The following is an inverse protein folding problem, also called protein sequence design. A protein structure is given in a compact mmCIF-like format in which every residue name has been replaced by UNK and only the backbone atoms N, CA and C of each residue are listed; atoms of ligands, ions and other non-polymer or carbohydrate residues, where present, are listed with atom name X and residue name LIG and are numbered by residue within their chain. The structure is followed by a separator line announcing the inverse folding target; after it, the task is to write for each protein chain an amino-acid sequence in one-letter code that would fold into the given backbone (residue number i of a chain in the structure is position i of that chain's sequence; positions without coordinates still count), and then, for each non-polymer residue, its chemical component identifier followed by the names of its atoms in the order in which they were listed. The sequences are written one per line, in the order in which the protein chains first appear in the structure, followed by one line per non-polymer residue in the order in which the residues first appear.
data_IF_025638701098
#
_entry.id   IF_025638701098
#
_cell.length_a   1.000
_cell.length_b   1.000
_cell.length_c   1.000
_cell.angle_alpha   90.00
_cell.angle_beta   90.00
_cell.angle_gamma   90.00
#
_symmetry.space_group_name_H-M   'P 1'
#
loop_
_entity.id
_entity.type
_entity.pdbx_description
1 polymer ?
#
# COMPACT_ATOMS: atom_id res chain seq x y z
N UNK A 1 -13.51 -21.89 23.81
CA UNK A 1 -12.85 -22.24 22.73
C UNK A 1 -11.78 -20.77 23.29
N UNK A 2 -10.61 -20.95 22.82
CA UNK A 2 -9.49 -19.89 22.55
C UNK A 2 -9.71 -19.88 20.76
N UNK A 3 -10.16 -18.09 20.41
CA UNK A 3 -10.62 -18.25 18.97
C UNK A 3 -9.38 -18.55 17.96
N UNK A 4 -9.77 -19.69 16.91
CA UNK A 4 -8.28 -19.31 16.12
C UNK A 4 -7.80 -18.32 15.74
N UNK A 5 -6.81 -18.03 15.90
CA UNK A 5 -5.92 -17.22 15.17
C UNK A 5 -6.55 -17.09 14.07
N UNK A 6 -6.77 -15.99 13.41
CA UNK A 6 -6.89 -16.04 11.90
C UNK A 6 -5.46 -16.25 11.11
N UNK A 7 -4.74 -16.79 10.29
CA UNK A 7 -4.00 -16.90 9.31
C UNK A 7 -3.44 -15.46 8.94
N UNK A 8 -2.20 -15.67 9.37
CA UNK A 8 -1.40 -14.44 8.55
C UNK A 8 -1.74 -14.03 7.74
N UNK A 9 -1.82 -14.73 6.85
CA UNK A 9 -1.96 -14.12 5.30
C UNK A 9 -2.83 -14.72 4.30
N UNK A 10 -3.31 -14.34 3.34
CA UNK A 10 -4.82 -14.74 2.73
C UNK A 10 -3.51 -14.57 1.35
N UNK A 11 -3.76 -16.12 0.09
CA UNK A 11 -3.51 -15.97 -1.04
C UNK A 11 -4.60 -15.31 -1.89
N UNK A 12 -3.52 -14.07 -2.83
CA UNK A 12 -4.49 -13.48 -3.91
C UNK A 12 -4.27 -14.22 -5.09
N UNK A 13 -2.63 -14.27 -5.68
CA UNK A 13 -2.76 -14.61 -6.70
C UNK A 13 -1.88 -16.16 -6.13
N UNK A 14 -1.58 -17.08 -7.22
CA UNK A 14 -0.82 -17.87 -7.35
C UNK A 14 -0.75 -18.36 -9.04
N UNK A 15 0.18 -18.05 -9.55
CA UNK A 15 0.84 -17.91 -10.53
C UNK A 15 2.34 -18.41 -10.86
N UNK A 16 2.53 -18.82 -12.48
CA UNK A 16 3.96 -18.89 -12.83
C UNK A 16 4.93 -17.42 -12.47
N UNK A 17 4.13 -16.30 -12.86
CA UNK A 17 5.20 -15.29 -12.78
C UNK A 17 5.40 -15.22 -11.21
N UNK A 18 4.90 -15.82 -10.19
CA UNK A 18 5.07 -15.52 -8.58
C UNK A 18 3.54 -15.64 -7.98
N UNK A 19 3.81 -15.54 -6.62
CA UNK A 19 2.81 -15.72 -5.45
C UNK A 19 2.40 -14.28 -4.71
N UNK A 20 1.26 -13.75 -4.99
CA UNK A 20 1.09 -12.70 -4.07
C UNK A 20 0.09 -12.83 -2.66
N UNK A 21 0.47 -12.54 -1.39
CA UNK A 21 -0.66 -12.63 -0.35
C UNK A 21 -0.99 -11.31 0.14
N UNK A 22 -1.85 -10.78 0.68
CA UNK A 22 -2.45 -9.88 1.69
C UNK A 22 -1.50 -10.14 2.96
N UNK A 23 -0.84 -10.04 3.56
CA UNK A 23 -0.77 -9.94 4.85
C UNK A 23 -1.40 -8.84 6.07
N UNK A 24 -2.21 -9.81 6.79
CA UNK A 24 -3.49 -9.34 8.05
C UNK A 24 -2.39 -8.78 8.78
N UNK A 25 -1.79 -7.43 8.93
CA UNK A 25 -1.41 -6.87 10.06
C UNK A 25 -2.29 -6.31 11.62
N UNK A 26 -3.66 -5.88 11.32
CA UNK A 26 -4.49 -5.89 12.45
C UNK A 26 -5.99 -5.82 11.73
N UNK A 27 -6.29 -7.26 11.58
CA UNK A 27 -6.84 -8.29 10.94
C UNK A 27 -7.14 -7.68 9.41
N UNK A 28 -8.37 -7.03 9.06
CA UNK A 28 -8.47 -6.13 7.39
C UNK A 28 -8.28 -5.07 7.79
N UNK A 29 -8.05 -4.30 8.88
CA UNK A 29 -7.71 -2.97 9.24
C UNK A 29 -6.87 -1.86 8.65
N UNK A 30 -5.60 -2.93 8.96
CA UNK A 30 -4.42 -2.75 7.78
C UNK A 30 -3.91 -3.91 7.64
N UNK A 31 -3.47 -3.68 6.09
CA UNK A 31 -2.37 -4.85 5.48
C UNK A 31 -1.78 -4.30 4.70
N UNK A 32 -0.51 -5.00 4.26
CA UNK A 32 0.33 -5.24 3.53
C UNK A 32 0.49 -6.35 2.26
N UNK A 33 1.21 -6.57 1.77
CA UNK A 33 1.42 -7.56 0.78
C UNK A 33 2.70 -8.46 0.62
N UNK A 34 2.39 -9.49 0.44
CA UNK A 34 4.16 -9.77 0.11
C UNK A 34 3.94 -10.67 -1.30
N UNK A 35 4.64 -10.61 -2.30
CA UNK A 35 5.05 -11.36 -3.45
C UNK A 35 6.48 -12.30 -3.18
N UNK A 36 6.51 -13.30 -3.89
CA UNK A 36 7.58 -14.23 -3.96
C UNK A 36 7.24 -14.51 -5.39
N UNK A 37 8.61 -14.28 -5.56
CA UNK A 37 9.43 -14.46 -7.01
C UNK A 37 9.34 -15.68 -7.53
N UNK A 38 9.24 -16.71 -8.64
CA UNK A 38 9.47 -18.01 -9.20
C UNK A 38 10.95 -18.30 -8.33
N UNK A 39 12.02 -17.52 -8.16
CA UNK A 39 13.17 -17.68 -8.05
C UNK A 39 13.62 -17.61 -6.32
N UNK A 40 11.70 -17.43 -5.56
CA UNK A 40 11.72 -17.71 -4.47
C UNK A 40 12.35 -15.88 -3.71
N UNK A 41 13.11 -15.47 -4.66
CA UNK A 41 12.96 -13.74 -4.05
C UNK A 41 11.42 -13.35 -3.73
N UNK A 42 11.66 -12.12 -2.37
CA UNK A 42 10.17 -11.65 -2.03
C UNK A 42 10.49 -10.14 -1.66
N UNK A 43 9.57 -9.63 -1.87
CA UNK A 43 8.90 -8.01 -2.02
C UNK A 43 7.80 -7.72 -1.24
N UNK A 44 8.43 -6.77 -0.07
CA UNK A 44 7.11 -6.47 1.16
C UNK A 44 6.34 -5.28 0.02
N UNK A 45 5.21 -5.08 0.38
CA UNK A 45 4.28 -4.04 -0.03
C UNK A 45 3.75 -3.76 1.48
N UNK A 46 4.08 -2.31 2.13
CA UNK A 46 3.83 -2.01 3.30
C UNK A 46 3.79 -2.94 4.61
N UNK A 47 3.97 -2.39 5.33
CA UNK A 47 5.18 -2.93 6.40
C UNK A 47 4.12 -2.81 7.55
N UNK A 48 2.97 -1.93 7.50
CA UNK A 48 2.08 -2.04 9.18
C UNK A 48 2.46 -0.84 10.20
N UNK A 49 1.95 -0.76 10.75
CA UNK A 49 2.23 -0.09 12.23
C UNK A 49 3.79 -0.44 12.74
N UNK A 50 4.37 0.52 13.75
CA UNK A 50 5.21 0.11 14.55
C UNK A 50 6.05 -1.10 15.06
N UNK A 51 4.49 -1.95 15.62
CA UNK A 51 4.65 -3.24 16.15
C UNK A 51 4.15 -4.53 14.88
N UNK A 52 4.23 -4.03 13.91
CA UNK A 52 3.41 -5.33 13.28
C UNK A 52 5.05 -6.05 12.47
N UNK A 53 6.48 -5.70 12.90
CA UNK A 53 7.32 -6.30 12.00
C UNK A 53 7.24 -8.16 12.44
N UNK A 54 6.79 -8.52 13.72
CA UNK A 54 6.76 -9.65 13.98
C UNK A 54 5.69 -10.56 13.21
N UNK A 55 4.77 -9.65 12.80
CA UNK A 55 3.41 -10.43 12.18
C UNK A 55 3.72 -10.60 10.85
N UNK A 56 4.69 -9.47 10.00
CA UNK A 56 5.39 -9.77 9.05
C UNK A 56 6.52 -10.62 9.20
N UNK A 57 7.07 -10.83 9.58
CA UNK A 57 8.35 -12.21 10.11
C UNK A 57 7.51 -13.44 9.88
N UNK A 58 6.15 -13.61 10.64
CA UNK A 58 5.08 -14.65 11.00
C UNK A 58 4.87 -15.27 9.28
N UNK A 59 4.02 -13.58 8.71
CA UNK A 59 3.62 -13.90 7.38
C UNK A 59 5.05 -14.59 6.32
N UNK A 60 6.18 -14.33 6.55
CA UNK A 60 7.09 -14.99 5.93
C UNK A 60 7.25 -16.63 5.92
N UNK A 61 6.91 -16.60 6.87
CA UNK A 61 7.35 -18.18 7.64
C UNK A 61 6.58 -18.65 6.93
N UNK A 62 5.32 -18.54 7.44
CA UNK A 62 3.63 -18.77 7.00
C UNK A 62 3.85 -19.19 5.15
N UNK A 63 4.69 -18.34 4.92
CA UNK A 63 4.46 -18.57 2.92
C UNK A 63 5.97 -19.39 2.68
N UNK A 64 6.59 -20.20 3.35
CA UNK A 64 7.84 -21.27 3.64
C UNK A 64 9.13 -19.75 3.08
N UNK A 65 9.44 -18.72 3.43
CA UNK A 65 10.17 -17.53 3.35
C UNK A 65 10.52 -17.42 4.55
N UNK A 66 12.34 -16.71 4.19
CA UNK A 66 12.83 -16.14 5.36
C UNK A 66 13.33 -14.71 5.21
N UNK A 67 13.47 -13.95 6.39
CA UNK A 67 13.66 -12.70 6.00
C UNK A 67 14.90 -12.20 4.99
N UNK A 68 16.68 -13.11 4.55
CA UNK A 68 17.35 -12.81 4.39
C UNK A 68 16.98 -13.37 2.35
N UNK A 69 15.73 -13.72 2.00
CA UNK A 69 14.92 -13.81 1.09
C UNK A 69 14.58 -12.49 0.15
N UNK A 70 14.29 -11.70 1.30
CA UNK A 70 13.65 -10.30 1.05
C UNK A 70 14.47 -9.64 0.36
N UNK A 71 14.33 -9.24 -0.72
CA UNK A 71 15.10 -8.11 -1.72
C UNK A 71 14.69 -6.76 -1.73
N UNK A 72 13.42 -6.81 -1.46
CA UNK A 72 13.34 -5.19 -1.92
C UNK A 72 11.64 -5.14 -0.89
N UNK A 73 11.23 -3.70 -0.10
CA UNK A 73 10.10 -3.42 0.68
C UNK A 73 10.15 -1.61 -0.05
N UNK A 74 8.84 -2.44 -0.50
CA UNK A 74 7.75 -0.70 -1.30
C UNK A 74 7.10 -0.42 0.05
N UNK A 75 7.02 0.95 -0.31
CA UNK A 75 5.67 1.50 0.73
C UNK A 75 5.25 2.70 -0.11
N UNK A 76 3.65 2.54 -0.11
CA UNK A 76 2.79 2.78 -0.79
C UNK A 76 2.57 4.19 -0.64
N UNK A 77 2.90 5.09 0.27
CA UNK A 77 3.61 5.95 0.84
C UNK A 77 3.37 6.54 2.87
N UNK A 78 4.13 7.26 3.11
CA UNK A 78 4.42 7.77 4.25
C UNK A 78 3.65 8.08 5.69
N UNK A 79 2.76 7.27 5.75
CA UNK A 79 2.09 6.87 7.05
C UNK A 79 2.19 6.24 7.87
N UNK A 80 1.94 6.37 9.23
CA UNK A 80 2.81 5.31 10.03
C UNK A 80 1.95 3.31 10.09
N UNK A 81 1.27 4.44 9.58
CA UNK A 81 0.45 2.51 9.53
C UNK A 81 0.71 1.38 8.37
N UNK A 82 1.83 2.49 7.37
CA UNK A 82 2.17 1.44 6.02
C UNK A 82 3.72 1.67 6.27
N UNK A 83 4.24 2.31 6.88
CA UNK A 83 5.53 2.62 7.13
C UNK A 83 6.42 2.45 8.28
N UNK A 84 5.26 2.09 9.56
CA UNK A 84 5.67 2.17 10.99
C UNK A 84 6.56 1.44 11.25
N UNK A 85 6.53 0.08 10.23
CA UNK A 85 8.04 -1.18 10.97
C UNK A 85 9.01 -1.32 10.07
N UNK A 86 9.10 -0.17 9.20
CA UNK A 86 10.21 0.13 7.71
C UNK A 86 11.70 -0.04 8.38
N UNK A 87 11.93 0.34 9.40
CA UNK A 87 13.21 0.66 9.74
C UNK A 87 13.75 -0.75 10.56
N UNK A 88 12.75 -1.21 11.36
CA UNK A 88 12.65 -2.38 11.79
C UNK A 88 13.17 -3.97 10.96
N UNK A 89 12.02 -3.76 9.92
CA UNK A 89 12.21 -4.77 8.45
C UNK A 89 13.70 -4.67 7.82
N UNK A 90 14.09 -3.02 7.65
CA UNK A 90 14.97 -2.65 7.14
C UNK A 90 16.55 -3.91 8.01
N UNK A 91 16.33 -3.24 9.18
CA UNK A 91 17.40 -4.08 9.96
C UNK A 91 17.66 -5.45 10.04
N UNK A 92 16.21 -6.05 10.09
CA UNK A 92 16.30 -7.70 9.55
C UNK A 92 17.02 -8.50 8.43
N UNK A 93 16.63 -7.56 7.74
CA UNK A 93 16.58 -7.91 6.05
C UNK A 93 17.98 -7.51 5.18
N UNK A 94 18.22 -6.19 5.99
CA UNK A 94 19.63 -5.82 5.17
C UNK A 94 18.96 -5.24 4.04
N UNK A 95 17.88 -4.63 3.66
CA UNK A 95 17.71 -3.62 2.79
C UNK A 95 16.53 -2.61 2.93
N UNK A 96 17.23 -1.92 1.96
CA UNK A 96 16.45 0.22 2.27
C UNK A 96 14.94 -0.11 1.54
N UNK A 97 14.14 0.71 2.17
CA UNK A 97 13.01 0.98 1.79
C UNK A 97 12.39 2.17 0.51
N UNK A 98 12.05 1.27 -0.95
CA UNK A 98 11.43 2.36 -1.60
C UNK A 98 10.30 2.65 -1.82
N UNK A 99 10.31 4.05 -2.35
CA UNK A 99 8.76 4.56 -1.74
C UNK A 99 9.17 5.72 -3.17
N UNK A 100 7.76 6.52 -3.30
CA UNK A 100 7.76 7.28 -4.32
C UNK A 100 8.74 8.83 -3.68
N UNK A 101 9.22 9.05 -4.76
CA UNK A 101 10.53 10.69 -4.56
C UNK A 101 9.59 11.77 -3.59
N UNK A 102 8.42 11.76 -3.55
CA UNK A 102 7.49 12.85 -3.17
C UNK A 102 7.34 12.68 -1.74
N UNK A 103 7.31 11.29 -1.06
CA UNK A 103 7.43 11.02 -0.18
C UNK A 103 8.88 10.51 0.89
N UNK A 104 9.52 10.63 0.06
CA UNK A 104 11.00 10.29 0.51
C UNK A 104 11.39 11.00 2.04
N UNK A 105 11.65 12.01 1.74
CA UNK A 105 12.00 12.85 2.94
C UNK A 105 11.25 12.96 4.20
N UNK A 106 10.20 12.44 4.07
CA UNK A 106 9.15 12.14 5.55
C UNK A 106 10.04 10.44 5.91
N UNK A 107 10.07 9.52 4.91
CA UNK A 107 10.72 8.07 5.31
C UNK A 107 11.82 8.59 5.89
N UNK A 108 12.86 9.50 5.75
CA UNK A 108 14.03 10.28 6.23
C UNK A 108 14.15 10.20 7.50
N UNK A 109 13.14 11.09 7.59
CA UNK A 109 12.76 11.86 8.70
C UNK A 109 12.39 11.02 9.81
N UNK A 110 11.41 10.33 9.64
CA UNK A 110 10.35 9.09 10.20
C UNK A 110 9.72 10.16 10.70
N UNK A 111 9.08 10.84 9.87
CA UNK A 111 7.76 11.41 10.17
C UNK A 111 6.52 10.90 9.01
N UNK A 112 5.62 11.37 9.43
CA UNK A 112 4.36 10.97 8.22
C UNK A 112 4.04 12.29 7.45
N UNK A 113 3.77 12.12 6.11
CA UNK A 113 2.97 12.98 5.22
C UNK A 113 2.48 13.51 6.19
N UNK A 114 2.39 15.09 5.35
CA UNK A 114 1.04 15.94 6.29
C UNK A 114 -0.39 15.49 5.72
N UNK A 115 -1.38 15.37 7.29
CA UNK A 115 -2.61 15.41 7.33
C UNK A 115 -3.29 16.91 7.14
N UNK A 116 -4.61 17.04 7.21
CA UNK A 116 -5.23 18.05 7.24
C UNK A 116 -6.70 18.16 7.88
N UNK A 117 -7.30 18.98 7.97
CA UNK A 117 -8.08 19.52 8.79
C UNK A 117 -7.52 19.51 10.46
N UNK A 118 -8.67 19.08 11.16
CA UNK A 118 -8.47 18.49 12.62
C UNK A 118 -7.32 17.57 13.24
N UNK A 119 -7.00 16.65 12.28
CA UNK A 119 -5.67 15.76 12.41
C UNK A 119 -4.66 16.88 12.66
N UNK A 120 -4.36 17.78 11.72
CA UNK A 120 -2.88 18.47 11.92
C UNK A 120 -2.78 19.36 13.90
N UNK A 121 -4.04 19.38 14.07
CA UNK A 121 -3.89 19.45 15.69
C UNK A 121 -3.60 18.46 16.54
N UNK A 122 -2.99 17.25 16.45
CA UNK A 122 -2.24 15.70 16.95
C UNK A 122 -1.21 16.57 16.87
N UNK A 123 -0.65 16.06 18.22
CA UNK A 123 0.70 16.05 18.28
C UNK A 123 1.06 15.40 17.08
N UNK A 124 2.42 16.14 16.69
CA UNK A 124 3.44 14.78 15.26
C UNK A 124 3.77 13.69 16.32
N UNK A 125 4.10 13.45 17.05
CA UNK A 125 4.46 11.75 17.71
C UNK A 125 3.70 10.55 17.39
N UNK A 126 1.77 10.96 17.38
CA UNK A 126 0.99 10.41 17.18
C UNK A 126 0.60 9.76 15.77
N UNK A 127 1.61 10.37 15.16
CA UNK A 127 1.99 10.08 13.28
C UNK A 127 3.17 9.47 12.92
N UNK A 128 4.06 9.84 13.86
CA UNK A 128 5.42 9.42 13.33
C UNK A 128 6.03 8.06 13.75
N UNK A 129 7.01 7.53 13.20
CA UNK A 129 7.85 6.11 12.81
C UNK A 129 9.27 6.08 13.04
N UNK A 130 9.72 5.12 13.19
CA UNK A 130 11.14 5.25 13.12
C UNK A 130 11.82 5.70 11.92
N UNK A 131 12.51 6.49 11.81
CA UNK A 131 13.50 7.00 10.41
C UNK A 131 13.93 5.54 10.05
N UNK A 132 14.00 5.92 8.35
CA UNK A 132 14.19 4.52 7.62
C UNK A 132 15.28 4.66 6.21
N UNK A 133 16.54 4.33 6.09
CA UNK A 133 17.13 4.76 5.18
C UNK A 133 16.14 4.10 3.33
N UNK A 134 16.21 5.25 2.60
CA UNK A 134 15.05 5.24 1.05
C UNK A 134 16.55 4.69 0.42
N UNK A 135 16.19 3.46 -0.10
CA UNK A 135 16.71 3.08 -1.31
C UNK A 135 16.47 3.58 -2.74
N UNK A 136 15.25 3.23 -3.66
CA UNK A 136 14.89 3.67 -4.47
C UNK A 136 13.58 5.01 -4.59
N UNK A 137 13.96 6.37 -4.99
CA UNK A 137 13.13 7.22 -5.24
C UNK A 137 12.03 6.73 -6.24
N UNK A 138 11.02 5.84 -6.38
CA UNK A 138 10.16 5.64 -7.58
C UNK A 138 9.59 7.14 -7.92
N UNK A 139 8.87 6.91 -9.07
CA UNK A 139 8.00 7.53 -9.71
C UNK A 139 6.76 6.67 -10.86
N UNK A 140 6.10 7.91 -11.48
CA UNK A 140 4.79 7.76 -11.83
C UNK A 140 5.47 6.10 -13.02
N UNK A 141 4.61 5.63 -13.43
CA UNK A 141 4.76 4.68 -14.39
C UNK A 141 6.01 3.86 -14.10
N UNK A 142 6.99 3.83 -13.13
CA UNK A 142 8.25 2.91 -13.68
C UNK A 142 7.45 1.19 -13.10
N UNK A 143 8.60 0.63 -13.88
CA UNK A 143 7.87 -0.96 -13.88
C UNK A 143 9.36 -1.43 -13.01
N UNK A 144 8.39 -1.97 -11.67
CA UNK A 144 9.55 -2.93 -10.57
C UNK A 144 9.82 -4.39 -11.34
N UNK A 145 10.83 -4.52 -11.24
CA UNK A 145 11.35 -6.21 -12.09
C UNK A 145 10.51 -7.02 -10.39
N UNK A 146 9.58 -7.27 -10.32
CA UNK A 146 8.73 -8.33 -9.31
C UNK A 146 7.87 -9.14 -9.86
N UNK A 147 8.33 -9.99 -9.48
CA UNK A 147 6.87 -11.00 -10.24
C UNK A 147 6.68 -10.97 -11.47
N UNK A 148 7.29 -10.39 -12.40
CA UNK A 148 7.26 -10.59 -14.08
C UNK A 148 6.68 -8.88 -13.96
N UNK A 149 6.52 -7.97 -13.29
CA UNK A 149 6.25 -6.90 -13.36
C UNK A 149 5.23 -6.09 -12.36
N UNK A 150 5.91 -5.30 -11.67
CA UNK A 150 4.98 -4.50 -10.11
C UNK A 150 5.16 -2.95 -11.21
N UNK A 151 4.01 -2.18 -11.65
CA UNK A 151 4.01 -0.90 -11.70
C UNK A 151 3.30 0.33 -10.94
N UNK A 152 4.19 1.15 -11.08
CA UNK A 152 3.97 2.28 -9.91
C UNK A 152 2.98 2.98 -10.50
N UNK A 153 1.89 3.47 -9.86
CA UNK A 153 0.67 4.22 -10.63
C UNK A 153 0.92 5.62 -9.69
N UNK A 154 1.14 6.84 -9.96
CA UNK A 154 0.90 7.86 -8.94
C UNK A 154 -0.36 8.63 -8.12
N UNK A 155 -1.08 8.28 -7.10
CA UNK A 155 -1.74 8.50 -7.06
C UNK A 155 -2.30 9.52 -5.70
N UNK A 156 -1.52 10.99 -5.97
CA UNK A 156 -1.54 11.75 -4.84
C UNK A 156 -2.50 12.49 -4.31
N UNK A 157 -2.24 13.08 -2.91
CA UNK A 157 -3.27 13.62 -2.06
C UNK A 157 -3.58 13.16 -0.97
N UNK A 158 -3.69 11.72 -0.71
CA UNK A 158 -3.34 10.87 0.43
C UNK A 158 -2.43 11.50 1.38
N UNK A 159 -1.21 11.31 0.16
CA UNK A 159 0.07 11.52 0.65
C UNK A 159 0.45 12.12 -0.61
N UNK A 160 1.54 13.46 -0.44
CA UNK A 160 2.26 13.85 -2.19
C UNK A 160 2.57 12.72 -2.64
N UNK A 161 3.41 11.62 -2.01
CA UNK A 161 3.76 10.75 -3.09
C UNK A 161 3.50 9.20 -2.91
N UNK A 162 1.60 9.29 -2.77
CA UNK A 162 1.02 8.11 -2.77
C UNK A 162 1.05 7.20 -4.26
N UNK A 163 1.22 6.17 -3.39
CA UNK A 163 1.32 5.32 -4.52
C UNK A 163 0.32 4.11 -4.98
N UNK A 164 -0.42 3.56 -6.51
CA UNK A 164 -0.94 2.46 -6.36
C UNK A 164 0.06 1.56 -6.99
N UNK A 165 -0.50 0.00 -7.32
CA UNK A 165 0.83 -0.40 -7.37
C UNK A 165 -0.06 -1.44 -8.60
N UNK A 166 -0.08 -1.82 -10.26
CA UNK A 166 -0.79 -3.32 -10.90
C UNK A 166 0.33 -4.14 -11.23
N UNK A 167 0.28 -5.32 -10.32
CA UNK A 167 0.77 -6.67 -11.63
C UNK A 167 -0.02 -6.93 -12.20
N UNK A 168 0.91 -6.53 -13.55
CA UNK A 168 0.60 -6.76 -14.92
C UNK A 168 -0.23 -8.44 -15.30
N UNK A 169 0.50 -9.33 -14.99
CA UNK A 169 0.68 -10.23 -15.09
C UNK A 169 -0.86 -11.09 -14.68
N UNK A 170 -1.14 -10.66 -13.21
CA UNK A 170 -2.46 -11.18 -12.54
C UNK A 170 -3.17 -10.29 -12.79
N UNK A 171 -2.85 -9.47 -12.84
CA UNK A 171 -4.17 -8.20 -13.52
C UNK A 171 -4.59 -7.74 -12.26
N UNK A 172 -3.92 -8.32 -11.22
CA UNK A 172 -3.92 -7.26 -9.78
C UNK A 172 -3.35 -5.55 -9.27
N UNK A 173 -4.68 -5.24 -9.04
CA UNK A 173 -4.80 -3.59 -8.64
C UNK A 173 -4.10 -3.69 -7.14
N UNK A 174 -3.29 -2.79 -6.99
CA UNK A 174 -2.92 -2.41 -5.27
C UNK A 174 -2.93 -1.07 -4.75
N UNK A 175 -4.36 -0.76 -3.97
CA UNK A 175 -4.97 0.66 -4.10
C UNK A 175 -4.32 1.90 -3.53
N UNK A 176 -3.05 1.29 -2.58
CA UNK A 176 -2.75 1.86 -1.37
C UNK A 176 -4.05 2.41 -0.54
N UNK A 177 -4.20 3.72 -0.44
CA UNK A 177 -4.78 4.61 0.89
C UNK A 177 -5.40 5.81 -0.72
N UNK A 178 -5.70 5.39 -1.72
CA UNK A 178 -6.24 5.91 -2.70
C UNK A 178 -7.81 5.33 -2.74
N UNK A 179 -8.24 4.44 -2.07
CA UNK A 179 -9.82 3.51 -2.23
C UNK A 179 -9.66 2.48 -0.63
N UNK A 180 -10.45 2.48 0.31
CA UNK A 180 -10.56 1.55 1.32
C UNK A 180 -11.91 0.44 0.87
N UNK A 181 -12.02 -1.10 1.19
CA UNK A 181 -12.94 -1.78 1.42
C UNK A 181 -13.30 -2.04 2.04
N UNK A 182 -13.80 -1.36 3.66
CA UNK A 182 -13.78 -1.32 5.12
C UNK A 182 -15.52 -1.87 5.15
N UNK A 183 -16.66 -1.10 4.28
CA UNK A 183 -17.85 -1.72 4.30
C UNK A 183 -18.35 -1.24 2.87
N UNK A 184 -17.52 -1.73 1.78
CA UNK A 184 -17.88 -1.49 0.66
C UNK A 184 -16.81 -0.75 0.10
N UNK A 185 -16.15 -0.23 -1.09
CA UNK A 185 -15.50 0.64 -1.61
C UNK A 185 -15.77 1.75 -1.58
N UNK A 186 -15.23 2.51 -0.46
CA UNK A 186 -14.86 4.09 -0.03
C UNK A 186 -13.55 4.81 -0.07
N UNK A 187 -13.45 5.82 0.41
CA UNK A 187 -12.55 6.86 -0.05
C UNK A 187 -11.93 6.77 1.55
N UNK A 188 -10.74 7.42 1.80
CA UNK A 188 -9.86 7.20 2.98
C UNK A 188 -10.71 8.13 3.80
N UNK A 189 -10.14 8.49 5.10
CA UNK A 189 -10.92 9.72 5.60
C UNK A 189 -10.02 11.12 5.61
N UNK A 190 -10.83 11.71 5.66
CA UNK A 190 -10.53 13.18 4.63
C UNK A 190 -9.59 13.61 5.63
N UNK A 191 -9.18 13.60 6.77
CA UNK A 191 -8.54 14.67 8.00
C UNK A 191 -7.03 13.78 7.68
N UNK A 192 -7.37 12.19 7.25
CA UNK A 192 -5.57 11.55 7.28
C UNK A 192 -5.05 11.89 5.87
N UNK A 193 -5.65 12.80 5.01
CA UNK A 193 -5.18 13.49 4.02
C UNK A 193 -4.39 14.52 3.51
N UNK A 194 -3.66 14.72 2.82
CA UNK A 194 -3.14 15.65 2.42
C UNK A 194 -3.50 16.97 1.72
N UNK A 195 -4.17 16.47 0.85
CA UNK A 195 -5.13 16.90 0.23
C UNK A 195 -6.36 15.80 -0.44
N UNK A 196 -8.06 15.79 0.45
CA UNK A 196 -8.84 14.89 0.12
C UNK A 196 -9.21 14.75 -1.43
N UNK A 197 -9.30 16.02 -1.62
CA UNK A 197 -9.88 16.45 -2.78
C UNK A 197 -8.68 15.84 -4.74
N UNK A 198 -7.59 16.32 -3.92
CA UNK A 198 -6.40 15.90 -4.69
C UNK A 198 -6.80 14.20 -5.15
N UNK A 199 -7.29 13.23 -3.44
CA UNK A 199 -7.06 12.17 -3.62
C UNK A 199 -8.51 11.24 -4.47
N UNK A 200 -9.72 12.28 -4.47
CA UNK A 200 -10.70 11.99 -5.24
C UNK A 200 -9.84 11.96 -6.71
N UNK A 201 -9.74 13.34 -6.98
CA UNK A 201 -9.20 13.10 -8.45
C UNK A 201 -8.47 12.41 -8.75
N UNK A 202 -7.47 12.14 -8.34
CA UNK A 202 -5.86 11.13 -8.84
C UNK A 202 -6.41 9.77 -8.93
N UNK A 203 -7.11 9.33 -7.87
CA UNK A 203 -7.85 7.91 -7.78
C UNK A 203 -9.02 7.75 -9.02
N UNK A 204 -9.40 8.59 -10.14
CA UNK A 204 -10.28 8.36 -10.82
C UNK A 204 -9.66 7.72 -11.91
N UNK A 205 -8.01 7.17 -11.70
CA UNK A 205 -6.84 6.70 -12.99
C UNK A 205 -7.32 4.96 -12.69
N UNK A 206 -7.36 4.98 -11.37
CA UNK A 206 -7.75 2.88 -11.01
C UNK A 206 -8.93 2.83 -11.84
N UNK A 207 -10.14 3.37 -12.48
CA UNK A 207 -10.60 2.94 -13.13
C UNK A 207 -10.90 2.45 -14.49
N UNK A 208 -9.57 3.49 -14.91
CA UNK A 208 -9.29 3.34 -16.54
C UNK A 208 -8.09 1.92 -16.39
N UNK A 209 -7.09 1.75 -15.24
CA UNK A 209 -6.41 0.91 -15.32
C UNK A 209 -7.43 -0.57 -15.30
N UNK A 210 -6.53 -2.02 -16.30
CA UNK A 210 -6.54 -2.87 -16.61
C UNK A 210 -6.38 -3.82 -15.37
N UNK A 211 -7.51 -4.41 -14.59
CA UNK A 211 -7.05 -5.44 -13.71
C UNK A 211 -8.74 -6.50 -13.29
N UNK A 212 -8.17 -7.77 -12.45
CA UNK A 212 -9.74 -8.23 -12.50
C UNK A 212 -9.59 -8.44 -10.87
N UNK A 213 -8.73 -8.27 -10.46
CA UNK A 213 -8.55 -8.27 -8.60
C UNK A 213 -8.04 -7.15 -8.14
N UNK A 214 -8.71 -7.02 -7.51
CA UNK A 214 -8.40 -5.37 -6.81
C UNK A 214 -7.81 -5.81 -4.82
N UNK A 215 -7.10 -5.71 -4.56
CA UNK A 215 -6.21 -5.80 -3.11
C UNK A 215 -6.45 -4.23 -2.62
N UNK A 216 -6.22 -3.90 -1.34
CA UNK A 216 -6.98 -3.14 -0.34
C UNK A 216 -6.14 -2.37 0.86
N UNK A 217 -5.07 -1.62 0.80
CA UNK A 217 -4.78 -1.44 2.51
C UNK A 217 -5.39 -1.83 3.41
N UNK A 218 -6.58 -1.34 3.52
CA UNK A 218 -7.52 -1.13 4.58
C UNK A 218 -8.86 -1.67 4.25
N UNK A 219 -9.25 -2.64 4.47
CA UNK A 219 -10.53 -4.06 3.96
C UNK A 219 -9.97 -5.16 2.87
N UNK A 220 -10.54 -6.49 3.08
CA UNK A 220 -10.63 -7.04 2.25
C UNK A 220 -10.92 -6.88 0.82
N UNK A 221 -9.72 -7.89 0.42
CA UNK A 221 -9.92 -7.75 -1.61
C UNK A 221 -11.16 -8.05 -2.05
N UNK A 222 -11.26 -7.36 -3.46
CA UNK A 222 -12.07 -7.65 -4.54
C UNK A 222 -12.06 -8.74 -5.58
N UNK A 223 -12.24 -10.09 -5.32
CA UNK A 223 -12.45 -10.85 -6.54
C UNK A 223 -13.28 -11.06 -7.55
N UNK A 224 -14.53 -10.98 -7.41
CA UNK A 224 -14.85 -10.68 -8.56
C UNK A 224 -15.76 -9.17 -9.04
N UNK A 225 -15.90 -9.07 -10.45
CA UNK A 225 -16.52 -7.64 -10.48
C UNK A 225 -15.38 -6.43 -10.07
N UNK A 226 -14.57 -6.81 -9.67
CA UNK A 226 -13.42 -5.64 -9.44
C UNK A 226 -13.37 -4.18 -9.78
N UNK A 227 -13.22 -4.26 -10.67
CA UNK A 227 -13.17 -3.00 -11.87
C UNK A 227 -14.71 -2.57 -11.75
N UNK A 228 -15.34 -3.17 -12.06
CA UNK A 228 -16.63 -2.67 -12.30
C UNK A 228 -17.22 -1.86 -10.95
N UNK A 229 -16.95 -2.47 -9.80
CA UNK A 229 -17.24 -1.92 -8.59
C UNK A 229 -16.62 -0.81 -8.42
N UNK A 230 -15.40 -0.29 -8.49
CA UNK A 230 -14.03 0.48 -8.03
C UNK A 230 -14.81 1.56 -9.22
N UNK A 231 -15.30 1.40 -10.63
CA UNK A 231 -15.56 2.22 -11.71
C UNK A 231 -17.42 2.60 -11.49
N UNK A 232 -18.11 1.87 -10.73
CA UNK A 232 -19.45 2.29 -10.20
C UNK A 232 -19.27 3.37 -9.52
N UNK A 233 -18.35 3.23 -8.23
CA UNK A 233 -18.38 4.21 -6.91
C UNK A 233 -17.33 5.64 -7.74
N UNK A 234 -16.81 5.57 -8.56
CA UNK A 234 -16.06 6.41 -8.72
C UNK A 234 -16.78 7.35 -9.71
N UNK A 235 -18.13 6.41 -10.54
CA UNK A 235 -19.01 7.36 -11.13
C UNK A 235 -20.02 7.99 -10.64
N UNK A 236 -20.25 7.33 -9.16
CA UNK A 236 -21.07 8.35 -8.29
C UNK A 236 -20.36 9.63 -7.49
N UNK A 237 -18.88 9.38 -7.41
CA UNK A 237 -18.18 10.33 -6.86
C UNK A 237 -17.53 11.20 -7.78
N UNK A 238 -17.89 11.63 -9.03
CA UNK A 238 -17.34 12.27 -9.86
C UNK A 238 -16.16 13.28 -9.76
N UNK A 239 -14.94 13.42 -10.35
CA UNK A 239 -14.08 14.56 -9.76
C UNK A 239 -14.23 15.63 -10.39
N UNK A 240 -14.68 17.11 -9.10
CA UNK A 240 -15.17 17.89 -9.51
C UNK A 240 -13.97 19.09 -9.88
N UNK A 241 -14.16 18.86 -11.41
CA UNK A 241 -13.28 19.51 -12.24
C UNK A 241 -13.20 20.84 -11.70
N UNK A 242 -11.95 21.37 -11.51
CA UNK A 242 -11.55 22.87 -11.16
C UNK A 242 -12.00 23.88 -12.21
N UNK A 243 -13.03 24.20 -12.31
CA UNK A 243 -13.73 25.54 -12.60
C UNK A 243 -12.13 26.55 -13.04
N UNK A 244 -11.58 26.54 -14.02
CA UNK A 244 -11.05 27.50 -14.08
C UNK A 244 -11.64 28.87 -14.29
N UNK A 245 -10.87 29.68 -13.22
CA UNK A 245 -11.39 30.75 -12.67
C UNK A 245 -10.37 31.85 -14.07
N UNK A 246 -10.87 32.17 -14.84
CA UNK A 246 -9.86 32.95 -15.82
C UNK A 246 -9.85 34.75 -15.36
#
# INVERSE_FOLDING_TARGET
MPGMARAPVVPLVEGRSGNIWRVRMLGDYVNGFLVRDPDGQVTLIDVGLRRSAPRVLEALGAVGSAPSQVTRIVLTHAHADHAGAAAALSDRTGRDVDVHRADAAYIRAGEAAPVSGVARMLPRRVFSFAAATVGEELVDGQLLDVAGGLRVVHTPGHSPGHISLVHEDSRLLITGDALFNMRGVGWPGKYFCTDFRLTQRTAHVLGELDYDLAAFTHGPELRERSRETIRAFLRRHPSTAVSGGT
#
